data_IF_810915245830
#
_entry.id   IF_810915245830
#
_cell.length_a   1.000
_cell.length_b   1.000
_cell.length_c   1.000
_cell.angle_alpha   90.00
_cell.angle_beta   90.00
_cell.angle_gamma   90.00
#
_symmetry.space_group_name_H-M   'P 1'
#
loop_
_entity.id
_entity.type
_entity.pdbx_description
1 polymer ?
#
# COMPACT_ATOMS: atom_id res chain seq x y z
N UNK A 1 12.22 6.72 -29.33
CA UNK A 1 11.03 6.29 -28.12
C UNK A 1 12.19 6.48 -27.00
N UNK A 2 11.70 7.27 -25.92
CA UNK A 2 12.47 7.50 -24.93
C UNK A 2 11.61 6.36 -23.87
N UNK A 3 12.08 5.26 -23.14
CA UNK A 3 11.75 4.28 -22.72
C UNK A 3 11.36 4.52 -20.98
N UNK A 4 11.02 4.80 -19.88
CA UNK A 4 11.19 5.03 -18.80
C UNK A 4 11.87 3.94 -18.63
N UNK A 5 12.78 3.42 -17.33
CA UNK A 5 13.79 2.75 -16.88
C UNK A 5 13.76 2.41 -15.56
N UNK A 6 14.19 3.90 -14.72
CA UNK A 6 13.89 4.21 -13.64
C UNK A 6 12.76 5.27 -13.10
N UNK A 7 12.67 4.76 -11.84
CA UNK A 7 11.50 5.73 -10.94
C UNK A 7 12.04 5.85 -9.67
N UNK A 8 12.37 7.02 -9.15
CA UNK A 8 12.77 6.89 -7.77
C UNK A 8 11.74 8.70 -7.39
N UNK A 9 10.90 8.03 -6.29
CA UNK A 9 9.85 8.92 -5.92
C UNK A 9 10.49 9.20 -4.27
N UNK A 10 11.31 8.03 -4.31
CA UNK A 10 11.19 7.84 -2.19
C UNK A 10 11.49 9.21 -1.47
N UNK A 11 10.69 9.12 -0.25
CA UNK A 11 10.69 10.25 0.73
C UNK A 11 10.57 11.88 -0.13
N UNK A 12 9.06 11.40 -0.64
CA UNK A 12 8.15 12.71 -0.34
C UNK A 12 6.98 13.18 -0.17
N UNK A 13 6.21 13.93 -0.31
CA UNK A 13 4.88 14.05 0.34
C UNK A 13 4.01 13.91 -0.46
N UNK A 14 3.71 12.69 -1.80
CA UNK A 14 3.20 12.09 -2.96
C UNK A 14 1.92 11.27 -1.61
N UNK A 15 0.45 11.65 -2.13
CA UNK A 15 -0.96 11.57 -1.97
C UNK A 15 -1.33 11.29 -3.11
N UNK A 16 -2.64 9.97 -2.53
CA UNK A 16 -3.57 9.50 -3.55
C UNK A 16 -3.16 7.98 -3.71
N UNK A 17 -3.71 7.30 -5.01
CA UNK A 17 -3.77 6.27 -5.50
C UNK A 17 -2.23 6.11 -6.81
N UNK A 18 -1.95 4.91 -6.50
CA UNK A 18 -0.59 4.63 -7.78
C UNK A 18 -1.81 4.66 -8.71
N UNK A 19 -1.62 5.21 -9.86
CA UNK A 19 -2.46 5.23 -11.30
C UNK A 19 -1.84 4.05 -11.57
N UNK A 20 -3.01 3.32 -12.18
CA UNK A 20 -2.90 1.89 -13.54
C UNK A 20 -2.44 2.04 -14.22
N UNK A 21 -1.93 3.30 -15.31
CA UNK A 21 -1.13 3.71 -16.20
C UNK A 21 0.44 3.48 -15.96
N UNK A 22 0.93 3.19 -14.78
CA UNK A 22 2.29 2.93 -14.31
C UNK A 22 2.22 1.39 -14.67
N UNK A 23 1.50 0.79 -15.19
CA UNK A 23 1.49 -0.50 -15.79
C UNK A 23 1.73 -0.92 -17.13
N UNK A 24 1.46 0.54 -17.85
CA UNK A 24 1.83 0.42 -19.31
C UNK A 24 3.40 1.08 -19.67
N UNK A 25 4.95 1.31 -18.05
CA UNK A 25 6.04 1.35 -18.38
C UNK A 25 6.52 -0.15 -18.19
N UNK A 26 6.54 -0.51 -19.18
CA UNK A 26 7.15 -1.95 -19.96
C UNK A 26 8.77 -2.09 -20.13
N UNK A 27 9.28 -1.06 -19.48
CA UNK A 27 10.93 -0.78 -19.49
C UNK A 27 11.54 -0.35 -17.74
N UNK A 28 10.11 -0.09 -17.46
CA UNK A 28 10.90 -0.12 -16.23
C UNK A 28 11.64 -1.21 -14.90
N UNK A 29 12.73 -0.50 -14.84
CA UNK A 29 13.81 -1.49 -14.17
C UNK A 29 13.98 -1.37 -12.50
N UNK A 30 13.92 -0.10 -12.28
CA UNK A 30 13.90 0.33 -11.02
C UNK A 30 12.56 1.02 -10.57
N UNK A 31 12.15 0.88 -9.28
CA UNK A 31 11.07 1.83 -8.93
C UNK A 31 11.61 1.58 -7.80
N UNK A 32 11.06 2.91 -6.71
CA UNK A 32 11.45 2.91 -5.58
C UNK A 32 10.30 4.43 -5.17
N UNK A 33 9.16 3.89 -4.23
CA UNK A 33 7.96 4.91 -3.85
C UNK A 33 8.00 5.01 -2.65
N UNK A 34 8.74 4.67 -1.68
CA UNK A 34 8.73 4.57 -0.06
C UNK A 34 8.61 5.57 0.67
N UNK A 35 8.33 5.79 1.46
CA UNK A 35 8.19 6.86 2.36
C UNK A 35 7.60 8.28 1.66
N UNK A 36 6.25 7.71 1.47
CA UNK A 36 5.22 8.71 0.84
C UNK A 36 3.69 8.59 1.33
N UNK A 37 2.73 9.38 1.40
CA UNK A 37 1.87 9.19 1.53
C UNK A 37 0.98 8.64 0.63
N UNK A 38 1.18 7.76 0.01
CA UNK A 38 0.15 7.26 -0.92
C UNK A 38 -0.65 6.05 -0.25
N UNK A 39 -1.72 5.97 -1.24
CA UNK A 39 -2.66 4.73 -0.28
C UNK A 39 -3.79 4.16 -1.14
N UNK A 40 -4.65 2.79 -0.92
CA UNK A 40 -5.03 1.80 -1.95
C UNK A 40 -4.25 0.91 -2.09
N UNK A 41 -4.72 0.40 -3.11
CA UNK A 41 -4.23 -0.78 -3.83
C UNK A 41 -2.87 -0.49 -4.77
N UNK A 42 -1.90 -1.34 -4.46
CA UNK A 42 -0.76 -1.56 -5.45
C UNK A 42 -1.62 -2.19 -6.72
N UNK A 43 -1.64 -1.45 -8.18
CA UNK A 43 -2.42 -1.79 -9.55
C UNK A 43 -1.19 -3.17 -10.20
N UNK A 44 -2.13 -4.35 -10.36
CA UNK A 44 -1.79 -5.67 -10.92
C UNK A 44 -1.03 -4.97 -12.32
N UNK A 45 -0.01 -5.68 -12.71
CA UNK A 45 0.20 -5.57 -14.07
C UNK A 45 1.73 -6.25 -13.98
N UNK A 46 2.78 -5.83 -15.24
CA UNK A 46 3.67 -6.27 -16.23
C UNK A 46 5.07 -6.61 -14.57
N UNK A 47 5.18 -5.47 -14.41
CA UNK A 47 6.01 -5.71 -13.57
C UNK A 47 6.32 -5.13 -11.79
N UNK A 48 4.78 -4.35 -11.90
CA UNK A 48 5.09 -3.77 -9.97
C UNK A 48 4.88 -4.97 -9.05
N UNK A 49 4.66 -6.00 -9.41
CA UNK A 49 4.57 -7.82 -8.54
C UNK A 49 6.25 -8.13 -8.26
N UNK A 50 6.87 -7.82 -9.37
CA UNK A 50 8.56 -8.14 -9.27
C UNK A 50 8.96 -7.15 -8.30
N UNK A 51 9.04 -6.13 -8.16
CA UNK A 51 9.48 -5.31 -7.39
C UNK A 51 9.88 -5.63 -5.67
N UNK A 52 10.07 -4.56 -4.62
CA UNK A 52 10.97 -5.69 -3.87
C UNK A 52 9.82 -4.43 -2.36
N UNK A 53 9.29 -5.39 -1.73
CA UNK A 53 8.55 -5.05 -0.69
C UNK A 53 8.64 -3.89 0.00
N UNK A 54 10.03 -3.56 -0.09
CA UNK A 54 10.82 -1.99 0.64
C UNK A 54 10.36 -1.05 -0.30
N UNK A 55 9.93 -1.40 -1.95
CA UNK A 55 9.89 -0.08 -2.51
C UNK A 55 9.01 1.05 -2.77
N UNK A 56 7.54 0.05 -1.50
CA UNK A 56 6.81 0.93 -1.46
C UNK A 56 6.26 0.84 0.24
N UNK A 57 7.59 0.44 1.32
CA UNK A 57 7.24 1.00 2.31
C UNK A 57 7.06 2.01 2.96
N UNK A 58 6.20 2.25 4.20
CA UNK A 58 6.31 3.66 4.23
C UNK A 58 5.08 4.25 3.60
N UNK A 59 3.89 3.88 3.46
CA UNK A 59 2.65 4.11 2.49
C UNK A 59 1.67 3.30 3.16
N UNK A 60 0.34 3.94 2.56
CA UNK A 60 -0.75 3.23 3.19
C UNK A 60 -1.45 2.22 1.78
N UNK A 61 -0.38 1.76 1.53
CA UNK A 61 -0.62 1.05 0.46
C UNK A 61 -0.68 -0.99 0.70
N UNK A 62 -1.59 -1.63 -0.04
CA UNK A 62 -1.90 -2.92 0.11
C UNK A 62 -1.98 -3.99 -1.44
N UNK A 63 -1.95 -5.33 -1.29
CA UNK A 63 -1.73 -5.66 -2.45
C UNK A 63 -0.44 -6.19 -2.99
N UNK A 64 0.17 -7.48 -3.71
CA UNK A 64 1.47 -7.50 -3.98
C UNK A 64 2.49 -6.65 -4.65
N UNK A 65 3.40 -6.70 -4.21
CA UNK A 65 4.45 -7.38 -3.85
C UNK A 65 4.49 -7.11 -1.97
N UNK A 66 3.26 -6.79 -1.12
CA UNK A 66 3.42 -6.38 0.42
C UNK A 66 2.56 -7.76 0.84
N UNK A 67 3.12 -7.98 1.46
CA UNK A 67 2.24 -9.08 2.31
C UNK A 67 0.66 -8.26 3.08
N UNK A 68 0.60 -7.42 3.46
CA UNK A 68 -0.76 -6.91 3.32
C UNK A 68 -1.85 -6.63 2.35
N UNK A 69 -3.22 -7.72 2.45
CA UNK A 69 -4.38 -7.74 1.66
C UNK A 69 -5.10 -6.72 1.76
N UNK A 70 -5.83 -6.33 0.42
CA UNK A 70 -6.83 -5.10 0.33
C UNK A 70 -7.96 -5.89 0.87
N UNK A 71 -8.87 -4.71 1.76
CA UNK A 71 -10.36 -5.46 1.80
C UNK A 71 -10.69 -5.14 0.07
N UNK A 72 -12.17 -5.71 0.07
CA UNK A 72 -12.94 -6.13 -1.04
C UNK A 72 -13.14 -4.67 -1.65
N UNK A 73 -13.00 -3.06 -1.13
CA UNK A 73 -13.62 -2.13 -1.65
C UNK A 73 -11.83 -1.06 -1.59
N UNK A 74 -10.85 -2.06 -1.92
CA UNK A 74 -9.23 -1.12 -2.20
C UNK A 74 -8.77 -0.59 -0.94
N UNK A 75 -9.19 -0.78 -0.11
CA UNK A 75 -9.11 0.16 1.16
C UNK A 75 -7.73 -1.16 1.84
N UNK A 76 -6.95 -0.07 2.69
CA UNK A 76 -5.92 -0.73 3.48
C UNK A 76 -7.34 -1.12 5.04
N UNK A 77 -6.75 -2.43 5.49
CA UNK A 77 -7.64 -2.70 6.60
C UNK A 77 -7.23 -1.59 7.62
N UNK A 78 -7.97 -1.28 8.54
CA UNK A 78 -7.65 -0.38 9.72
C UNK A 78 -7.28 -0.96 11.14
N UNK A 79 -6.27 -1.12 10.90
CA UNK A 79 -5.44 -1.42 12.17
C UNK A 79 -5.70 -1.14 13.67
N UNK A 80 -7.27 -0.17 13.68
CA UNK A 80 -7.94 0.70 14.72
C UNK A 80 -8.44 -0.67 15.58
N UNK A 81 -7.79 -2.18 16.28
CA UNK A 81 -8.34 -2.91 17.15
C UNK A 81 -7.36 -1.76 18.22
N UNK A 82 -7.95 -1.03 18.46
CA UNK A 82 -7.71 -0.59 20.02
C UNK A 82 -8.50 -1.42 20.69
N UNK A 83 -8.04 -2.49 21.41
CA UNK A 83 -8.06 -3.57 22.17
C UNK A 83 -9.05 -3.02 23.18
N UNK A 84 -9.73 -2.27 23.90
CA UNK A 84 -10.41 -1.94 24.96
C UNK A 84 -11.92 -2.17 24.89
N UNK A 85 -12.89 -3.44 25.00
CA UNK A 85 -13.32 -3.95 25.72
C UNK A 85 -13.74 -5.40 26.26
N UNK A 86 -12.59 -5.65 27.09
CA UNK A 86 -13.11 -6.57 28.12
C UNK A 86 -12.78 -5.99 29.52
N UNK A 87 -14.15 -5.26 29.95
CA UNK A 87 -14.63 -5.68 31.44
C UNK A 87 -15.93 -4.83 31.68
N UNK A 88 -16.72 -5.46 32.15
CA UNK A 88 -17.95 -5.62 32.70
C UNK A 88 -19.16 -5.02 32.23
N UNK A 89 -19.98 -6.66 32.24
CA UNK A 89 -21.30 -6.90 32.86
C UNK A 89 -20.85 -8.14 33.41
N UNK A 90 -20.52 -7.95 34.47
CA UNK A 90 -20.97 -9.35 36.24
C UNK A 90 -20.46 -8.12 36.92
N UNK A 91 -22.05 -7.49 37.63
CA UNK A 91 -22.23 -7.10 38.76
C UNK A 91 -24.04 -7.25 38.99
N UNK A 92 -24.48 -8.07 39.72
CA UNK A 92 -26.12 -8.59 40.23
C UNK A 92 -26.00 -7.55 41.46
N UNK A 93 -27.03 -7.25 41.07
CA UNK A 93 -28.18 -6.55 42.79
C UNK A 93 -29.25 -7.44 43.02
N UNK A 94 -29.45 -7.75 43.44
CA UNK A 94 -30.82 -8.46 43.70
C UNK A 94 -32.15 -8.57 43.43
#
# INVERSE_FOLDING_TARGET
MESLESIDFSSNQLTGEIPQSITNLNFLNKLDLSYNHLEGKIPMGTQLQSFEASDFVGNKLCGPPLLLNCTMDGKVPDDDANDNEKERKNHGVK
#
